data_IF_639573877557
#
_entry.id   IF_639573877557
#
_cell.length_a   1.000
_cell.length_b   1.000
_cell.length_c   1.000
_cell.angle_alpha   90.00
_cell.angle_beta   90.00
_cell.angle_gamma   90.00
#
_symmetry.space_group_name_H-M   'P 1'
#
loop_
_entity.id
_entity.type
_entity.pdbx_description
1 polymer ?
#
# COMPACT_ATOMS: atom_id res chain seq x y z
N UNK A 1 -14.68 -28.45 44.35
CA UNK A 1 -14.59 -27.58 42.81
C UNK A 1 -13.40 -27.45 42.68
N UNK A 2 -12.44 -28.14 42.18
CA UNK A 2 -10.94 -28.02 42.02
C UNK A 2 -10.81 -26.91 41.25
N UNK A 3 -9.14 -26.49 41.72
CA UNK A 3 -8.87 -25.28 41.25
C UNK A 3 -8.68 -25.19 39.47
N UNK A 4 -8.94 -26.60 38.99
CA UNK A 4 -8.67 -26.30 37.25
C UNK A 4 -10.25 -24.91 37.39
N UNK A 5 -11.02 -24.90 37.80
CA UNK A 5 -12.18 -24.08 37.22
C UNK A 5 -12.11 -22.41 37.13
N UNK A 6 -10.84 -22.30 38.37
CA UNK A 6 -10.91 -20.95 38.22
C UNK A 6 -9.87 -20.24 37.70
N UNK A 7 -8.98 -20.71 36.72
CA UNK A 7 -8.28 -20.76 35.60
C UNK A 7 -9.02 -19.92 34.02
N UNK A 8 -10.17 -21.30 34.06
CA UNK A 8 -10.66 -20.91 32.81
C UNK A 8 -12.04 -19.82 33.14
N UNK A 9 -12.31 -19.16 34.23
CA UNK A 9 -13.04 -18.12 34.52
C UNK A 9 -12.47 -16.97 34.52
N UNK A 10 -11.29 -16.65 34.04
CA UNK A 10 -10.63 -15.69 34.24
C UNK A 10 -10.15 -14.97 32.53
N UNK A 11 -10.32 -15.85 31.34
CA UNK A 11 -10.05 -15.62 29.90
C UNK A 11 -11.34 -15.09 29.33
N UNK A 12 -12.27 -14.30 29.81
CA UNK A 12 -13.37 -14.08 29.37
C UNK A 12 -14.09 -12.63 30.04
N UNK A 13 -12.67 -11.58 29.71
CA UNK A 13 -13.38 -10.05 29.42
C UNK A 13 -12.14 -9.54 29.37
N UNK A 14 -12.01 -9.83 27.89
CA UNK A 14 -11.25 -8.49 26.94
C UNK A 14 -12.32 -7.79 25.62
N UNK A 15 -13.36 -7.39 26.21
CA UNK A 15 -14.00 -6.34 25.29
C UNK A 15 -13.45 -5.37 26.30
N UNK A 16 -13.97 -4.09 25.55
CA UNK A 16 -13.85 -2.68 25.92
C UNK A 16 -12.24 -2.18 25.94
N UNK A 17 -11.41 -1.70 25.30
CA UNK A 17 -11.66 -0.14 24.81
C UNK A 17 -10.42 0.63 23.67
N UNK A 18 -10.73 0.64 22.52
CA UNK A 18 -10.35 1.42 22.16
C UNK A 18 -10.79 2.95 22.09
N UNK A 19 -10.67 3.50 23.38
CA UNK A 19 -10.61 4.85 23.53
C UNK A 19 -9.47 5.74 23.18
N UNK A 20 -9.65 6.70 22.08
CA UNK A 20 -8.87 8.18 21.84
C UNK A 20 -8.79 8.76 22.72
N UNK A 21 -7.17 8.82 22.88
CA UNK A 21 -6.58 9.78 23.74
C UNK A 21 -5.51 9.40 23.48
N UNK A 22 -4.34 11.23 23.42
CA UNK A 22 -4.52 11.97 23.27
C UNK A 22 -3.19 12.62 23.08
N UNK A 23 -2.99 14.32 22.37
CA UNK A 23 -1.65 15.16 22.35
C UNK A 23 -1.12 14.84 23.49
N UNK A 24 0.15 14.58 23.54
CA UNK A 24 0.98 14.41 24.00
C UNK A 24 2.47 14.95 23.94
N UNK A 25 2.82 16.45 23.75
CA UNK A 25 4.12 17.29 23.47
C UNK A 25 5.28 16.49 24.61
N UNK A 26 6.26 16.83 24.18
CA UNK A 26 8.00 16.01 24.78
C UNK A 26 8.89 16.84 24.24
N UNK A 27 9.04 18.03 24.85
CA UNK A 27 10.43 18.78 24.11
C UNK A 27 11.52 17.87 24.59
N UNK A 28 13.00 18.35 23.67
CA UNK A 28 13.93 18.20 24.27
C UNK A 28 14.96 18.83 23.28
N UNK A 29 16.48 19.38 23.92
CA UNK A 29 17.30 20.51 23.26
C UNK A 29 18.18 19.53 23.17
N UNK A 30 18.85 19.95 22.87
CA UNK A 30 20.65 18.98 22.17
C UNK A 30 21.23 20.33 21.25
N UNK A 31 22.06 20.71 22.27
CA UNK A 31 22.85 21.68 21.74
C UNK A 31 24.34 20.79 20.77
N UNK A 32 25.11 21.83 19.71
CA UNK A 32 26.10 21.81 19.87
C UNK A 32 27.39 20.61 18.96
N UNK A 33 27.90 21.10 17.78
CA UNK A 33 29.03 20.76 17.27
C UNK A 33 29.52 21.61 16.36
N UNK A 34 30.94 21.78 16.65
CA UNK A 34 31.78 22.79 15.90
C UNK A 34 32.88 22.29 15.40
N UNK A 35 33.61 22.42 13.90
CA UNK A 35 34.78 22.28 13.64
C UNK A 35 34.66 21.52 11.88
N UNK A 36 35.66 21.95 11.14
CA UNK A 36 36.55 22.39 11.27
C UNK A 36 37.72 21.70 10.07
N UNK A 37 38.02 22.97 8.93
CA UNK A 37 39.33 22.67 8.24
C UNK A 37 38.73 21.33 7.05
N UNK A 38 39.19 21.37 5.72
CA UNK A 38 40.58 22.24 5.41
C UNK A 38 40.82 21.38 3.80
N UNK A 39 41.33 22.02 3.15
CA UNK A 39 42.05 21.46 2.38
C UNK A 39 41.35 21.55 0.47
N UNK A 40 41.79 22.22 -0.44
CA UNK A 40 43.16 22.45 -1.10
C UNK A 40 43.58 20.91 -1.44
N UNK A 41 43.66 21.18 -3.02
CA UNK A 41 43.56 20.04 -3.91
C UNK A 41 43.48 20.70 -5.45
N UNK A 42 43.89 21.51 -6.06
CA UNK A 42 44.18 21.53 -7.68
C UNK A 42 44.94 20.35 -8.39
N UNK A 43 43.88 20.00 -9.20
CA UNK A 43 44.32 18.40 -10.12
C UNK A 43 43.55 18.44 -11.38
N UNK A 44 44.03 19.62 -12.46
CA UNK A 44 43.92 19.62 -13.93
C UNK A 44 43.85 17.92 -14.21
N UNK A 45 43.01 17.48 -15.18
CA UNK A 45 42.69 16.09 -16.51
C UNK A 45 42.44 16.20 -17.30
N UNK A 46 42.83 16.04 -18.42
CA UNK A 46 42.40 16.11 -19.78
C UNK A 46 40.48 15.60 -20.37
N UNK A 47 40.19 16.55 -20.78
CA UNK A 47 39.04 15.74 -21.37
C UNK A 47 39.22 14.70 -22.51
N UNK A 48 38.19 13.62 -21.93
CA UNK A 48 37.93 12.48 -23.03
C UNK A 48 36.53 12.64 -23.43
N UNK A 49 36.29 13.09 -24.62
CA UNK A 49 34.97 12.32 -24.92
C UNK A 49 34.63 11.41 -25.09
N UNK A 50 33.89 10.98 -24.24
CA UNK A 50 32.98 9.41 -24.26
C UNK A 50 32.03 9.57 -25.15
N UNK A 51 31.85 9.52 -26.44
CA UNK A 51 30.31 9.19 -26.84
C UNK A 51 29.47 8.20 -26.16
N UNK A 52 28.72 9.12 -25.17
CA UNK A 52 28.05 8.43 -24.53
C UNK A 52 26.26 7.78 -25.53
N UNK A 53 26.55 6.17 -25.56
CA UNK A 53 26.23 5.73 -26.04
C UNK A 53 25.00 5.23 -25.36
N UNK A 54 23.50 6.14 -25.41
CA UNK A 54 22.56 6.63 -24.52
C UNK A 54 21.73 4.96 -23.68
N UNK A 55 21.70 4.35 -23.27
CA UNK A 55 20.72 4.00 -22.66
C UNK A 55 19.64 2.58 -23.79
N UNK A 56 19.85 1.58 -24.13
CA UNK A 56 19.33 0.44 -25.14
C UNK A 56 18.70 -0.64 -24.13
N UNK A 57 18.42 -0.37 -23.29
CA UNK A 57 17.39 -0.94 -22.28
C UNK A 57 16.94 -0.24 -21.00
N UNK A 58 16.07 -0.31 -21.00
CA UNK A 58 15.17 -0.05 -19.13
C UNK A 58 14.63 -0.94 -18.77
N UNK A 59 14.71 -1.04 -17.30
CA UNK A 59 14.30 -2.11 -16.30
C UNK A 59 13.03 -1.19 -15.67
N UNK A 60 12.26 -1.68 -15.23
CA UNK A 60 11.32 -1.09 -14.04
C UNK A 60 10.68 -1.72 -13.56
N UNK A 61 10.08 -1.27 -12.39
CA UNK A 61 9.05 -2.39 -11.41
C UNK A 61 7.71 -1.20 -10.77
N UNK A 62 6.94 -2.42 -11.24
CA UNK A 62 5.65 -1.92 -10.61
C UNK A 62 5.13 -1.97 -9.79
N UNK A 63 4.44 -1.27 -8.74
CA UNK A 63 4.19 -1.78 -7.77
C UNK A 63 2.94 -0.96 -6.82
N UNK A 64 1.90 -2.08 -6.54
CA UNK A 64 0.86 -1.38 -5.56
C UNK A 64 -0.11 -2.65 -5.08
N UNK A 65 0.25 -3.57 -4.04
CA UNK A 65 1.68 -4.32 -4.14
C UNK A 65 2.03 -4.76 -5.82
N UNK A 66 3.07 -5.45 -5.33
CA UNK A 66 3.58 -5.99 -6.74
C UNK A 66 2.38 -6.86 -7.62
N UNK A 67 2.56 -5.57 -9.26
CA UNK A 67 1.21 -6.02 -10.12
C UNK A 67 1.77 -6.80 -10.81
N UNK A 68 0.64 -7.54 -10.82
CA UNK A 68 1.41 -9.15 -12.42
C UNK A 68 0.56 -8.96 -13.32
N UNK A 69 1.35 -8.94 -14.43
CA UNK A 69 0.07 -9.01 -15.82
C UNK A 69 0.46 -7.49 -16.75
N UNK A 70 0.86 -6.59 -15.94
CA UNK A 70 0.50 -5.08 -16.45
C UNK A 70 1.67 -5.49 -17.20
N UNK A 71 1.23 -4.06 -18.43
CA UNK A 71 2.27 -3.44 -19.71
C UNK A 71 2.28 -2.66 -19.88
N UNK A 72 3.46 -1.62 -20.25
CA UNK A 72 3.66 -0.45 -20.01
C UNK A 72 4.49 -0.04 -21.48
N UNK A 73 3.86 1.35 -21.76
CA UNK A 73 4.70 1.81 -22.96
C UNK A 73 6.03 2.95 -22.63
N UNK A 74 6.83 3.42 -23.00
CA UNK A 74 7.57 4.19 -22.90
C UNK A 74 7.36 5.20 -24.49
N UNK A 75 6.88 6.32 -23.63
CA UNK A 75 6.14 7.41 -24.31
C UNK A 75 6.46 8.93 -23.81
N UNK A 76 6.26 10.06 -24.89
CA UNK A 76 7.13 11.78 -24.79
C UNK A 76 5.67 12.28 -24.94
N UNK A 77 4.52 11.19 -25.33
CA UNK A 77 3.20 12.36 -24.99
C UNK A 77 2.12 12.19 -23.64
N UNK A 78 2.58 11.38 -23.09
CA UNK A 78 2.03 10.92 -21.79
C UNK A 78 0.68 10.26 -22.21
N UNK A 79 0.65 9.58 -23.34
CA UNK A 79 -0.38 8.30 -23.35
C UNK A 79 0.46 7.19 -24.32
N UNK A 80 -0.41 6.13 -24.40
CA UNK A 80 0.21 4.70 -25.46
C UNK A 80 0.17 5.19 -27.07
N UNK A 81 0.51 5.28 -27.80
CA UNK A 81 0.34 5.47 -29.54
C UNK A 81 0.76 3.69 -29.15
N UNK A 82 0.33 3.23 -30.83
CA UNK A 82 0.88 1.87 -31.57
C UNK A 82 2.21 1.90 -31.77
N UNK A 83 2.78 2.80 -32.29
CA UNK A 83 4.45 2.73 -32.16
C UNK A 83 5.45 3.05 -30.94
N UNK A 84 4.87 3.21 -29.99
CA UNK A 84 5.64 2.79 -28.67
C UNK A 84 6.21 1.82 -28.53
N UNK A 85 7.38 2.26 -27.79
CA UNK A 85 7.95 1.08 -27.24
C UNK A 85 7.27 0.27 -26.25
N UNK A 86 6.80 -1.52 -26.07
CA UNK A 86 5.99 -1.60 -24.56
C UNK A 86 6.95 -2.81 -24.47
N UNK A 87 7.00 -2.61 -23.28
CA UNK A 87 7.92 -3.80 -21.92
C UNK A 87 6.97 -5.18 -22.25
N UNK A 88 7.67 -6.04 -21.69
CA UNK A 88 7.01 -7.72 -21.54
C UNK A 88 5.93 -7.27 -20.45
N UNK A 89 5.19 -8.04 -20.05
CA UNK A 89 3.80 -8.26 -19.03
C UNK A 89 5.00 -8.15 -17.77
N UNK A 90 5.15 -7.76 -16.78
CA UNK A 90 4.92 -7.67 -15.13
C UNK A 90 4.78 -8.78 -14.43
N UNK A 91 5.95 -9.27 -13.97
CA UNK A 91 5.96 -10.85 -13.07
C UNK A 91 5.45 -10.47 -11.89
N UNK A 92 5.44 -11.50 -11.13
CA UNK A 92 5.10 -11.39 -9.48
C UNK A 92 6.08 -10.47 -8.68
N UNK A 93 6.59 -10.02 -8.69
CA UNK A 93 7.62 -9.40 -8.39
C UNK A 93 7.76 -7.75 -8.89
N UNK A 94 6.60 -7.41 -10.16
CA UNK A 94 6.42 -6.20 -10.75
C UNK A 94 7.29 -6.19 -11.64
N UNK A 95 7.88 -6.93 -11.75
CA UNK A 95 9.26 -6.46 -12.87
C UNK A 95 9.39 -6.44 -14.49
N UNK A 96 9.71 -5.67 -15.46
CA UNK A 96 9.21 -5.22 -16.39
C UNK A 96 10.47 -4.76 -17.46
N UNK A 97 10.76 -5.21 -18.09
CA UNK A 97 11.79 -4.84 -19.44
C UNK A 97 11.50 -4.19 -20.75
N UNK A 98 12.27 -3.57 -21.03
CA UNK A 98 11.86 -2.78 -22.97
C UNK A 98 13.38 -3.46 -23.37
N UNK A 99 12.96 -3.57 -24.38
CA UNK A 99 13.59 -3.54 -25.59
C UNK A 99 14.08 -1.97 -26.84
N UNK A 100 14.90 -1.49 -26.53
CA UNK A 100 14.68 -0.33 -27.34
C UNK A 100 16.03 -0.55 -28.00
N UNK A 101 15.07 -0.04 -29.82
CA UNK A 101 16.22 0.15 -30.67
C UNK A 101 16.80 1.35 -31.08
N UNK A 102 17.01 2.02 -29.76
CA UNK A 102 17.27 3.60 -29.96
C UNK A 102 17.50 3.96 -28.38
N UNK A 103 18.34 4.82 -28.26
CA UNK A 103 18.21 5.79 -26.48
C UNK A 103 16.71 6.07 -26.21
N UNK A 104 17.13 6.16 -24.65
CA UNK A 104 15.38 6.69 -24.63
C UNK A 104 15.61 7.98 -24.74
N UNK A 105 13.89 8.04 -24.63
CA UNK A 105 13.60 10.19 -25.30
C UNK A 105 13.87 10.72 -24.25
N UNK A 106 14.47 12.10 -24.05
CA UNK A 106 14.75 12.78 -23.50
C UNK A 106 12.86 13.40 -22.89
N UNK A 107 12.53 13.51 -21.52
CA UNK A 107 11.61 13.54 -21.36
C UNK A 107 10.34 12.41 -21.24
N UNK A 108 10.87 11.22 -21.44
CA UNK A 108 9.86 10.32 -21.59
C UNK A 108 9.39 9.63 -20.19
N UNK A 109 8.16 9.17 -20.37
CA UNK A 109 7.50 8.58 -18.97
C UNK A 109 7.16 7.04 -19.77
N UNK A 110 6.66 6.24 -18.63
CA UNK A 110 5.91 5.08 -18.20
C UNK A 110 4.52 5.08 -18.17
N UNK A 111 3.52 4.67 -19.09
CA UNK A 111 2.30 4.59 -19.09
C UNK A 111 1.76 3.32 -19.45
N UNK A 112 0.95 3.01 -18.62
CA UNK A 112 0.21 1.53 -18.69
C UNK A 112 -0.52 1.47 -19.64
N UNK A 113 -0.48 0.24 -20.35
CA UNK A 113 -1.13 0.36 -21.68
C UNK A 113 -2.40 -0.73 -21.68
N UNK A 114 -3.66 0.29 -21.23
CA UNK A 114 -5.19 -0.26 -21.04
C UNK A 114 -5.67 -1.09 -21.67
N UNK A 115 -5.08 -1.00 -23.20
CA UNK A 115 -4.83 -1.63 -24.22
C UNK A 115 -4.92 -3.52 -23.70
N UNK A 116 -3.80 -3.80 -23.48
CA UNK A 116 -2.91 -4.62 -22.76
C UNK A 116 -3.61 -5.18 -21.37
N UNK A 117 -3.89 -4.18 -20.87
CA UNK A 117 -4.26 -4.95 -19.49
C UNK A 117 -3.55 -4.15 -18.17
N UNK A 118 -4.23 -3.70 -17.22
CA UNK A 118 -3.73 -2.88 -15.96
C UNK A 118 -2.74 -3.82 -15.11
N UNK A 119 -3.38 -5.22 -15.31
CA UNK A 119 -2.67 -6.11 -14.46
C UNK A 119 -3.61 -7.05 -13.26
N UNK A 120 -2.67 -7.29 -12.11
CA UNK A 120 -3.85 -7.94 -10.97
C UNK A 120 -2.78 -7.59 -9.81
N UNK A 121 -3.46 -7.10 -9.01
CA UNK A 121 -2.99 -6.91 -8.02
C UNK A 121 -3.72 -7.74 -6.74
N UNK A 122 -3.37 -8.34 -5.20
CA UNK A 122 -3.65 -8.51 -4.78
C UNK A 122 -5.08 -9.90 -5.36
N UNK A 123 -4.78 -10.42 -6.51
CA UNK A 123 -5.59 -11.12 -7.02
C UNK A 123 -7.09 -10.57 -7.69
N UNK A 124 -7.16 -9.10 -7.52
CA UNK A 124 -8.13 -8.55 -8.46
C UNK A 124 -7.73 -7.80 -9.27
N UNK A 125 -8.57 -7.07 -10.30
CA UNK A 125 -7.87 -6.40 -11.69
C UNK A 125 -7.72 -5.05 -10.81
N UNK A 126 -6.30 -4.15 -11.28
CA UNK A 126 -6.10 -3.48 -10.97
C UNK A 126 -7.17 -2.14 -12.05
N UNK A 127 -7.25 -1.33 -11.48
CA UNK A 127 -8.55 0.00 -11.48
C UNK A 127 -7.93 1.21 -11.81
N UNK A 128 -6.09 1.44 -11.50
CA UNK A 128 -5.35 2.86 -11.59
C UNK A 128 -4.68 2.72 -13.07
N UNK A 129 -4.72 3.58 -14.06
CA UNK A 129 -3.56 3.76 -14.67
C UNK A 129 -2.37 4.32 -14.10
N UNK A 130 -1.24 3.13 -13.74
CA UNK A 130 -0.01 3.72 -13.14
C UNK A 130 0.91 4.78 -14.47
N UNK A 131 1.74 5.80 -13.66
CA UNK A 131 2.42 6.02 -15.27
C UNK A 131 3.97 6.71 -13.96
N UNK A 132 5.18 6.89 -14.69
CA UNK A 132 6.03 7.03 -13.87
C UNK A 132 7.31 8.10 -14.69
N UNK A 133 8.18 9.21 -14.48
CA UNK A 133 8.58 9.84 -15.22
C UNK A 133 10.02 9.17 -15.30
N UNK A 134 10.77 9.09 -16.64
CA UNK A 134 11.79 8.29 -16.96
C UNK A 134 13.05 9.37 -16.83
N UNK A 135 13.68 9.26 -15.96
CA UNK A 135 15.28 9.76 -16.27
C UNK A 135 16.01 9.16 -17.31
N UNK A 136 17.01 9.83 -18.28
CA UNK A 136 17.43 8.93 -18.89
C UNK A 136 18.85 8.34 -18.37
N UNK A 137 19.33 8.75 -17.52
CA UNK A 137 20.53 7.90 -16.65
C UNK A 137 19.81 7.24 -15.68
N UNK A 138 18.43 6.63 -15.38
CA UNK A 138 18.26 5.85 -14.61
C UNK A 138 18.21 4.25 -15.01
N UNK A 139 18.30 3.28 -14.56
CA UNK A 139 18.66 1.88 -15.07
C UNK A 139 17.67 1.27 -14.81
N UNK A 140 17.03 1.63 -13.35
CA UNK A 140 15.37 1.09 -12.71
C UNK A 140 14.77 2.05 -12.47
N UNK A 141 13.62 2.11 -12.73
CA UNK A 141 12.00 2.70 -12.45
C UNK A 141 11.64 2.24 -12.04
N UNK A 142 11.16 3.11 -10.48
CA UNK A 142 9.71 2.39 -9.98
C UNK A 142 8.28 3.14 -10.17
N UNK A 143 7.75 2.38 -10.67
CA UNK A 143 6.40 3.01 -10.77
C UNK A 143 4.83 2.07 -9.66
N UNK A 144 5.32 3.25 -8.83
CA UNK A 144 4.17 3.57 -7.69
C UNK A 144 3.04 4.27 -7.74
N UNK A 145 1.46 4.20 -7.20
CA UNK A 145 0.88 5.31 -6.43
C UNK A 145 2.12 6.95 -6.91
N UNK A 146 2.64 6.97 -6.09
CA UNK A 146 2.98 7.90 -5.58
C UNK A 146 4.08 8.70 -6.69
N UNK A 147 4.97 7.76 -7.55
CA UNK A 147 5.10 8.39 -8.55
C UNK A 147 4.15 8.90 -10.06
N UNK A 148 2.91 7.84 -9.84
CA UNK A 148 1.84 8.34 -10.60
C UNK A 148 1.53 9.61 -10.55
N UNK A 149 1.53 10.00 -9.28
CA UNK A 149 0.40 11.34 -8.78
C UNK A 149 1.51 12.71 -8.89
N UNK A 150 3.12 11.90 -9.25
CA UNK A 150 4.07 13.20 -9.52
C UNK A 150 4.12 13.21 -11.59
N UNK A 151 3.92 11.78 -11.96
CA UNK A 151 3.81 12.15 -13.69
C UNK A 151 2.34 12.38 -13.99
N UNK A 152 1.48 12.62 -13.18
CA UNK A 152 0.06 12.85 -13.82
C UNK A 152 0.29 14.53 -13.86
N UNK A 153 0.53 14.87 -12.61
CA UNK A 153 0.81 16.42 -12.72
C UNK A 153 1.69 17.01 -13.44
N UNK A 154 2.66 16.47 -14.21
CA UNK A 154 3.03 17.04 -15.30
C UNK A 154 2.60 17.36 -16.25
N UNK A 155 2.50 18.74 -17.38
CA UNK A 155 1.99 19.49 -18.23
C UNK A 155 2.18 18.69 -19.15
N UNK A 156 1.67 17.99 -20.11
CA UNK A 156 1.51 17.45 -21.58
C UNK A 156 1.28 18.72 -22.25
N UNK A 157 2.47 18.72 -23.23
CA UNK A 157 2.01 19.91 -24.15
C UNK A 157 2.69 19.22 -25.78
N UNK A 158 2.02 19.96 -26.87
CA UNK A 158 2.33 19.05 -28.81
C UNK A 158 3.71 19.14 -28.51
N UNK A 159 4.95 19.64 -28.09
CA UNK A 159 6.31 19.23 -27.25
C UNK A 159 6.59 18.15 -26.69
N UNK A 160 5.93 17.51 -25.94
CA UNK A 160 6.31 16.21 -25.10
C UNK A 160 5.86 16.49 -23.61
N UNK A 161 5.98 15.80 -22.66
CA UNK A 161 6.04 16.22 -21.32
C UNK A 161 6.69 16.67 -21.13
N UNK A 162 6.18 17.83 -19.91
CA UNK A 162 7.24 19.23 -19.09
C UNK A 162 7.52 18.34 -17.42
N UNK A 163 8.99 17.61 -17.32
CA UNK A 163 9.14 16.74 -16.08
C UNK A 163 9.34 18.55 -15.34
N UNK A 164 9.71 19.38 -15.77
CA UNK A 164 9.66 20.78 -14.99
C UNK A 164 8.48 20.85 -14.12
N UNK A 165 7.09 20.70 -14.42
CA UNK A 165 6.20 21.23 -14.44
C UNK A 165 5.32 20.19 -13.37
N UNK A 166 6.08 19.07 -13.11
CA UNK A 166 5.55 18.06 -12.48
C UNK A 166 5.56 18.70 -10.84
N UNK A 167 4.70 17.82 -9.67
CA UNK A 167 5.02 18.05 -8.75
C UNK A 167 6.17 17.49 -8.08
N UNK A 168 6.89 17.97 -7.30
CA UNK A 168 8.63 17.25 -7.00
C UNK A 168 8.20 16.36 -5.99
N UNK A 169 9.46 15.86 -5.48
CA UNK A 169 9.23 14.46 -4.14
C UNK A 169 9.34 15.50 -2.84
N UNK A 170 9.42 16.59 -2.58
CA UNK A 170 8.89 17.13 -1.69
C UNK A 170 7.76 18.02 -1.74
N UNK A 171 7.20 18.06 -2.58
CA UNK A 171 5.70 18.58 -2.75
C UNK A 171 5.01 17.37 -2.61
N UNK A 172 5.11 16.29 -2.50
CA UNK A 172 4.15 15.28 -2.49
C UNK A 172 4.35 14.67 -0.92
N UNK A 173 5.83 14.61 -0.94
CA UNK A 173 5.87 14.44 0.71
C UNK A 173 5.29 15.79 1.65
N UNK A 174 5.50 16.72 1.41
CA UNK A 174 4.25 17.54 2.38
C UNK A 174 2.67 17.67 1.67
N UNK A 175 2.37 16.98 1.10
CA UNK A 175 0.49 16.98 0.79
C UNK A 175 0.48 15.40 1.82
N UNK A 176 1.54 14.84 1.65
CA UNK A 176 1.18 13.40 2.49
C UNK A 176 1.44 13.56 4.10
N UNK A 177 2.25 14.41 4.48
CA UNK A 177 2.59 15.10 6.04
C UNK A 177 1.26 15.88 6.54
N UNK A 178 1.03 16.54 5.53
CA UNK A 178 -0.11 17.59 6.08
C UNK A 178 -1.39 16.79 6.08
N UNK A 179 -1.85 16.18 5.56
CA UNK A 179 -2.73 14.83 5.59
C UNK A 179 -2.45 13.67 6.88
N UNK A 180 -1.37 13.90 7.49
CA UNK A 180 -0.95 13.21 8.80
C UNK A 180 -0.43 11.91 8.50
N UNK A 181 0.32 11.69 7.02
CA UNK A 181 1.46 10.92 7.38
C UNK A 181 3.13 11.41 7.65
N UNK A 182 3.48 11.17 8.71
CA UNK A 182 4.56 12.15 9.56
C UNK A 182 5.85 11.63 8.90
N UNK A 183 6.44 10.29 8.64
CA UNK A 183 7.35 9.82 8.66
C UNK A 183 7.65 9.74 7.04
N UNK A 184 7.05 10.11 5.80
CA UNK A 184 7.46 9.76 4.48
C UNK A 184 8.49 10.79 4.48
N UNK A 185 9.26 10.80 3.48
CA UNK A 185 10.97 11.58 3.03
C UNK A 185 10.60 10.97 1.68
N UNK A 186 11.75 12.45 1.02
CA UNK A 186 11.70 12.58 -0.71
C UNK A 186 12.31 11.52 -1.42
N UNK A 187 12.98 10.62 -0.38
CA UNK A 187 13.53 8.84 -1.28
C UNK A 187 12.45 8.25 -1.37
N UNK A 188 11.54 8.35 -0.66
CA UNK A 188 10.29 7.07 -0.60
C UNK A 188 9.41 7.14 -1.51
N UNK A 189 9.06 8.84 -2.32
CA UNK A 189 8.37 8.91 -3.67
C UNK A 189 8.96 7.64 -4.30
N UNK A 190 10.23 7.87 -4.98
CA UNK A 190 10.63 6.83 -5.82
C UNK A 190 11.19 5.32 -5.55
N UNK A 191 11.29 5.21 -4.46
CA UNK A 191 11.67 4.11 -3.50
C UNK A 191 10.07 2.50 -3.08
N UNK A 192 11.01 1.52 -4.14
CA UNK A 192 10.09 0.61 -4.08
C UNK A 192 9.45 0.55 -2.43
N UNK A 193 8.06 0.10 -2.28
CA UNK A 193 7.25 -0.13 -1.42
C UNK A 193 7.46 -1.26 -0.51
N UNK A 194 7.57 -2.32 -1.63
CA UNK A 194 7.12 -3.63 -1.26
C UNK A 194 8.87 -3.83 -1.00
N UNK A 195 10.03 -3.30 -1.31
CA UNK A 195 11.43 -4.03 -0.82
C UNK A 195 11.52 -3.49 0.47
N UNK A 196 12.15 -4.66 0.62
CA UNK A 196 12.62 -5.47 2.55
C UNK A 196 11.28 -5.48 3.00
N UNK A 197 10.01 -5.40 2.48
CA UNK A 197 9.31 -5.82 3.81
C UNK A 197 8.81 -7.77 3.28
N UNK A 198 8.58 -8.13 2.10
CA UNK A 198 8.58 -9.38 1.96
C UNK A 198 9.16 -10.31 2.79
N UNK A 199 10.06 -10.03 3.39
CA UNK A 199 11.64 -10.87 3.93
C UNK A 199 11.64 -10.73 5.55
N UNK A 200 10.36 -9.38 5.78
CA UNK A 200 10.55 -8.83 7.42
C UNK A 200 9.60 -10.32 7.90
N UNK A 201 10.11 -11.10 8.73
CA UNK A 201 9.62 -11.83 10.12
C UNK A 201 10.31 -10.92 11.26
N UNK A 202 9.10 -9.84 11.65
CA UNK A 202 9.82 -9.15 12.74
C UNK A 202 9.52 -8.09 13.05
N UNK A 203 9.74 -7.13 13.88
CA UNK A 203 9.06 -5.69 13.68
C UNK A 203 9.46 -4.91 12.49
N UNK A 204 8.42 -4.16 11.83
CA UNK A 204 8.40 -3.78 10.54
C UNK A 204 8.45 -2.04 11.15
N UNK A 205 9.48 -1.23 10.43
CA UNK A 205 9.85 -0.45 11.21
C UNK A 205 8.92 0.78 10.96
N UNK A 206 9.04 2.28 11.88
CA UNK A 206 7.78 3.45 11.20
C UNK A 206 8.02 4.05 10.19
N UNK A 207 9.46 3.68 9.62
CA UNK A 207 9.50 4.71 7.89
C UNK A 207 8.94 3.40 7.04
N UNK A 208 9.44 2.18 6.93
CA UNK A 208 8.46 1.04 6.27
C UNK A 208 7.12 1.30 6.08
N UNK A 209 6.40 0.94 7.68
CA UNK A 209 5.42 1.50 7.59
C UNK A 209 4.45 2.57 6.34
N UNK A 210 5.08 3.58 7.10
CA UNK A 210 4.90 4.91 6.03
C UNK A 210 5.03 4.95 4.83
N UNK A 211 6.46 4.50 4.28
CA UNK A 211 5.87 4.43 2.82
C UNK A 211 4.79 3.42 2.36
N UNK A 212 4.66 2.15 2.76
CA UNK A 212 3.38 1.30 2.13
C UNK A 212 2.14 2.40 2.55
N UNK A 213 2.05 2.86 3.95
CA UNK A 213 0.56 3.95 4.14
C UNK A 213 0.93 4.99 2.69
N UNK A 214 2.06 5.49 2.72
CA UNK A 214 1.85 6.48 1.56
C UNK A 214 1.60 5.93 0.42
N UNK A 215 2.35 4.53 -0.50
CA UNK A 215 1.47 3.92 -1.48
C UNK A 215 -0.04 3.94 -1.85
N UNK A 216 -0.42 3.26 -0.94
CA UNK A 216 -2.08 2.81 -0.78
C UNK A 216 -2.68 3.85 -0.47
N UNK A 217 -2.54 4.66 0.23
CA UNK A 217 -3.12 6.26 0.17
C UNK A 217 -3.47 7.23 -1.06
N UNK A 218 -2.38 7.41 -1.39
CA UNK A 218 -2.08 7.71 -2.73
C UNK A 218 -3.08 7.09 -4.00
N UNK A 219 -2.86 5.58 -3.69
CA UNK A 219 -3.71 4.97 -4.71
C UNK A 219 -5.50 5.16 -4.42
N UNK A 220 -5.87 5.35 -3.26
CA UNK A 220 -7.01 5.95 -3.00
C UNK A 220 -7.64 6.90 -3.53
N UNK A 221 -6.47 7.74 -3.36
CA UNK A 221 -6.96 9.44 -3.60
C UNK A 221 -6.83 9.62 -5.36
N UNK A 222 -5.59 8.86 -6.09
CA UNK A 222 -5.86 8.98 -7.38
C UNK A 222 -6.96 8.70 -8.14
N UNK A 223 -7.92 7.24 -7.83
CA UNK A 223 -8.94 6.51 -8.00
C UNK A 223 -9.88 7.43 -8.02
N UNK A 224 -10.32 8.49 -6.67
CA UNK A 224 -10.83 9.45 -6.61
C UNK A 224 -10.68 10.64 -6.96
N UNK A 225 -9.79 10.99 -7.54
CA UNK A 225 -9.19 12.26 -8.47
C UNK A 225 -9.94 11.97 -10.21
N UNK A 226 -9.39 10.81 -10.11
CA UNK A 226 -9.80 10.53 -11.91
C UNK A 226 -11.05 10.17 -11.95
N UNK A 227 -12.08 10.07 -11.17
CA UNK A 227 -13.40 10.47 -11.54
C UNK A 227 -13.82 11.63 -11.34
N UNK A 228 -13.41 12.47 -10.67
CA UNK A 228 -13.98 13.48 -10.32
C UNK A 228 -13.73 15.09 -11.28
N UNK A 229 -14.91 15.44 -12.61
CA UNK A 229 -14.40 16.01 -13.14
C UNK A 229 -13.34 17.31 -12.77
N UNK A 230 -14.06 18.14 -11.45
CA UNK A 230 -13.60 19.22 -11.01
C UNK A 230 -12.25 18.86 -10.71
N UNK A 231 -11.48 17.14 -9.83
CA UNK A 231 -10.42 17.46 -9.18
C UNK A 231 -9.42 17.32 -10.42
N UNK A 232 -9.71 16.38 -11.41
CA UNK A 232 -8.74 15.19 -11.99
C UNK A 232 -8.53 16.73 -13.32
N UNK A 233 -8.95 17.98 -13.47
CA UNK A 233 -8.36 18.95 -14.30
C UNK A 233 -7.69 20.09 -13.46
N UNK A 234 -7.26 19.59 -11.93
CA UNK A 234 -6.24 20.54 -10.98
C UNK A 234 -4.80 20.41 -11.46
N UNK A 235 -4.52 22.08 -11.58
CA UNK A 235 -2.85 21.77 -12.27
C UNK A 235 -2.45 21.29 -11.13
N UNK A 236 -0.60 21.11 -11.12
CA UNK A 236 -0.09 20.72 -9.87
C UNK A 236 -0.15 21.69 -9.04
N UNK A 237 -0.20 23.32 -9.07
CA UNK A 237 -0.07 24.05 -8.38
C UNK A 237 -1.57 24.02 -7.72
N UNK A 238 -2.24 23.80 -8.16
CA UNK A 238 -4.10 23.54 -7.14
C UNK A 238 -3.64 22.58 -6.69
N UNK A 239 -3.26 21.47 -7.43
CA UNK A 239 -3.93 20.29 -6.34
C UNK A 239 -2.84 20.81 -4.91
N UNK A 240 -1.37 21.16 -5.44
CA UNK A 240 -0.44 21.34 -4.03
C UNK A 240 -1.11 22.22 -3.07
N UNK A 241 -1.85 23.56 -3.67
CA UNK A 241 -2.55 24.43 -2.72
C UNK A 241 -3.73 23.87 -2.08
N UNK A 242 -4.51 23.05 -2.70
CA UNK A 242 -6.31 22.62 -2.17
C UNK A 242 -5.63 21.62 -1.06
N UNK A 243 -4.45 20.97 -1.63
CA UNK A 243 -4.23 19.50 -0.20
C UNK A 243 -3.21 20.32 1.13
N UNK A 244 -2.93 21.75 0.87
CA UNK A 244 -2.10 22.20 1.91
C UNK A 244 -3.27 23.11 2.89
N UNK A 245 -4.58 23.50 2.29
CA UNK A 245 -5.02 24.53 2.48
C UNK A 245 -5.66 23.25 3.92
N UNK A 246 -5.81 24.29 5.31
CA UNK A 246 -6.43 23.69 6.52
C UNK A 246 -8.32 23.37 6.41
N UNK A 247 -8.80 22.55 7.03
CA UNK A 247 -10.07 21.83 6.40
C UNK A 247 -11.20 23.10 6.82
N UNK A 248 -10.54 24.03 7.44
CA UNK A 248 -11.95 24.96 7.57
C UNK A 248 -12.06 26.08 6.29
N UNK A 249 -11.73 25.47 4.99
CA UNK A 249 -12.62 26.55 3.91
C UNK A 249 -13.08 24.84 3.03
N UNK A 250 -14.19 25.07 3.60
CA UNK A 250 -14.97 24.11 2.58
C UNK A 250 -14.07 23.79 1.18
N UNK A 251 -14.23 25.22 0.61
CA UNK A 251 -13.79 25.53 -0.78
C UNK A 251 -12.71 24.40 -1.86
N UNK A 252 -12.04 25.01 -1.04
CA UNK A 252 -10.29 24.76 -1.46
C UNK A 252 -9.89 23.85 -0.63
N UNK A 253 -10.14 23.21 0.45
CA UNK A 253 -9.38 21.82 1.31
C UNK A 253 -9.71 20.21 0.84
N UNK A 254 -10.26 20.06 -0.85
CA UNK A 254 -10.87 18.85 -1.23
C UNK A 254 -9.87 17.91 -1.03
N UNK A 255 -8.37 18.40 -1.77
CA UNK A 255 -7.46 17.36 -1.98
C UNK A 255 -6.81 16.55 -0.48
N UNK A 256 -6.62 17.48 0.48
CA UNK A 256 -6.34 17.48 1.79
C UNK A 256 -7.43 16.84 2.47
N UNK A 257 -8.74 16.86 2.02
CA UNK A 257 -10.20 16.18 3.22
C UNK A 257 -9.39 14.45 2.38
N UNK A 258 -9.69 14.44 1.19
CA UNK A 258 -9.75 12.98 0.95
C UNK A 258 -8.25 12.33 1.07
N UNK A 259 -7.30 13.07 0.97
CA UNK A 259 -5.95 12.27 1.88
C UNK A 259 -6.19 11.56 2.87
N UNK A 260 -6.16 13.02 4.01
CA UNK A 260 -6.85 12.46 5.31
C UNK A 260 -7.36 11.39 5.06
N UNK A 261 -8.28 11.74 4.72
CA UNK A 261 -9.78 9.86 4.59
C UNK A 261 -8.78 8.75 4.07
N UNK A 262 -8.32 8.60 3.47
CA UNK A 262 -7.21 7.55 2.73
C UNK A 262 -6.13 7.03 3.85
N UNK A 263 -5.42 8.32 4.14
CA UNK A 263 -4.44 8.15 5.13
C UNK A 263 -5.34 7.00 6.48
N UNK A 264 -5.75 7.82 7.22
CA UNK A 264 -6.74 7.43 8.22
C UNK A 264 -6.90 6.23 7.82
N UNK A 265 -7.93 5.63 6.54
CA UNK A 265 -7.81 4.41 6.18
C UNK A 265 -7.01 3.37 6.20
N UNK A 266 -6.05 3.79 5.69
CA UNK A 266 -4.83 2.74 5.59
C UNK A 266 -4.00 2.53 6.65
N UNK A 267 -3.41 3.95 7.89
CA UNK A 267 -2.83 3.98 8.89
C UNK A 267 -3.85 2.46 9.85
N UNK A 268 -5.39 2.89 9.96
CA UNK A 268 -5.70 1.53 10.44
C UNK A 268 -5.63 0.07 10.21
N UNK A 269 -5.82 0.18 8.92
CA UNK A 269 -5.72 -0.91 8.65
C UNK A 269 -3.98 -1.72 8.44
N UNK A 270 -3.27 -0.90 8.63
CA UNK A 270 -1.34 -1.64 8.34
C UNK A 270 -1.16 -0.70 9.50
N UNK A 271 -1.46 -0.79 10.39
CA UNK A 271 -0.49 -0.34 11.46
C UNK A 271 0.13 -1.80 12.54
N UNK A 272 1.62 -1.52 13.21
CA UNK A 272 2.28 -2.36 14.17
C UNK A 272 1.40 -3.04 15.18
N UNK A 273 0.63 -2.13 15.74
CA UNK A 273 -0.93 -2.60 16.48
C UNK A 273 -1.43 -3.92 16.28
N UNK A 274 -1.43 -3.77 14.76
CA UNK A 274 -2.55 -4.98 14.22
C UNK A 274 -1.91 -6.20 13.80
N UNK A 275 -0.55 -6.00 13.40
CA UNK A 275 0.83 -7.14 14.06
C UNK A 275 0.93 -7.48 15.03
N UNK A 276 1.01 -6.77 16.00
CA UNK A 276 1.48 -7.45 17.48
C UNK A 276 0.15 -8.11 18.12
N UNK A 277 -1.48 -7.84 17.88
CA UNK A 277 -2.29 -8.38 18.39
C UNK A 277 -2.66 -9.66 17.63
N UNK A 278 -2.23 -10.02 15.83
CA UNK A 278 -2.01 -11.05 15.24
C UNK A 278 -1.08 -11.70 16.33
N UNK A 279 0.32 -11.39 16.22
CA UNK A 279 1.49 -12.31 16.74
C UNK A 279 1.25 -12.78 17.96
N UNK A 280 0.40 -11.99 19.33
CA UNK A 280 -0.08 -12.55 20.26
C UNK A 280 -0.82 -13.48 20.16
N UNK A 281 -1.87 -13.55 19.39
CA UNK A 281 -2.36 -14.67 19.15
C UNK A 281 -2.03 -15.74 18.95
N UNK A 282 -1.01 -15.97 17.48
CA UNK A 282 -0.01 -16.55 17.11
C UNK A 282 0.92 -17.10 18.67
N UNK A 283 1.41 -16.87 19.10
CA UNK A 283 2.17 -16.83 19.84
C UNK A 283 1.11 -17.52 21.63
N UNK A 284 0.14 -17.12 22.09
CA UNK A 284 -0.81 -17.70 22.75
C UNK A 284 -1.16 -19.08 22.12
N UNK A 285 -1.40 -19.51 20.89
CA UNK A 285 -1.58 -20.88 20.11
C UNK A 285 -0.02 -21.48 20.48
N UNK A 286 0.88 -20.95 20.37
CA UNK A 286 2.59 -21.82 19.99
C UNK A 286 2.51 -22.46 21.61
N UNK A 287 2.13 -21.09 22.83
CA UNK A 287 2.55 -21.91 23.91
C UNK A 287 1.82 -22.74 24.41
N UNK A 288 0.62 -22.82 23.96
CA UNK A 288 -0.29 -24.28 24.16
C UNK A 288 0.52 -25.62 23.29
N UNK A 289 0.99 -25.36 22.32
CA UNK A 289 1.47 -26.02 21.08
C UNK A 289 2.78 -26.94 22.01
N UNK A 290 3.58 -26.07 22.68
CA UNK A 290 4.94 -26.53 23.59
C UNK A 290 4.64 -27.12 24.41
N UNK A 291 3.10 -27.23 25.22
CA UNK A 291 2.91 -28.05 26.52
C UNK A 291 2.24 -29.41 26.05
N UNK A 292 2.24 -29.52 24.95
CA UNK A 292 1.91 -31.00 23.87
C UNK A 292 2.71 -31.52 23.19
N UNK A 293 3.00 -32.83 22.75
CA UNK A 293 3.92 -33.79 22.11
C UNK A 293 3.93 -32.97 20.91
N UNK A 294 3.52 -31.48 20.27
CA UNK A 294 3.55 -30.87 18.97
C UNK A 294 4.58 -30.00 19.03
N UNK A 295 5.47 -29.06 20.02
CA UNK A 295 6.61 -28.68 20.37
C UNK A 295 7.25 -28.48 19.22
N UNK A 296 7.92 -29.68 17.91
CA UNK A 296 8.62 -29.57 17.13
C UNK A 296 7.48 -28.23 16.20
N UNK A 297 6.88 -28.21 16.09
CA UNK A 297 5.98 -27.68 14.89
C UNK A 297 5.51 -26.39 14.82
N UNK A 298 5.86 -25.13 15.86
CA UNK A 298 4.93 -23.42 15.84
C UNK A 298 4.51 -23.23 14.82
N UNK A 299 3.00 -22.52 14.46
CA UNK A 299 3.12 -21.93 14.27
C UNK A 299 3.89 -21.09 13.25
N UNK A 300 3.82 -20.19 11.99
CA UNK A 300 4.51 -19.74 11.62
C UNK A 300 4.29 -18.29 11.91
N UNK A 301 5.45 -17.25 12.37
CA UNK A 301 4.95 -16.35 12.23
C UNK A 301 3.83 -15.23 11.60
N UNK A 302 3.37 -14.37 11.91
CA UNK A 302 2.63 -13.38 10.78
C UNK A 302 3.45 -12.35 10.21
N UNK A 303 3.61 -12.54 9.03
CA UNK A 303 4.88 -11.69 8.38
C UNK A 303 3.80 -10.50 7.61
N UNK A 304 5.04 -9.02 7.39
CA UNK A 304 4.38 -7.87 6.49
C UNK A 304 3.51 -8.17 5.44
N UNK A 305 4.06 -9.37 4.40
CA UNK A 305 2.99 -9.08 3.76
C UNK A 305 1.27 -9.49 3.95
N UNK A 306 1.19 -10.31 4.73
CA UNK A 306 -0.19 -10.60 5.07
C UNK A 306 -0.87 -9.39 5.54
N UNK A 307 -0.24 -8.00 6.06
CA UNK A 307 -0.49 -7.22 6.77
C UNK A 307 -1.08 -6.07 5.64
N UNK A 308 0.08 -5.99 4.95
CA UNK A 308 -0.19 -5.08 3.36
C UNK A 308 -1.13 -5.76 2.15
N UNK A 309 -1.42 -7.01 2.19
CA UNK A 309 -2.48 -8.18 1.91
C UNK A 309 -3.60 -7.25 2.15
N UNK A 310 -4.50 -7.49 3.75
CA UNK A 310 -5.37 -6.77 4.62
C UNK A 310 -5.57 -5.28 4.21
N UNK A 311 -4.73 -4.26 4.32
CA UNK A 311 -4.63 -3.22 3.71
C UNK A 311 -5.00 -2.68 2.53
N UNK A 312 -4.86 -3.46 1.33
CA UNK A 312 -4.75 -3.56 -0.01
C UNK A 312 -6.64 -3.78 0.05
N UNK A 313 -6.85 -5.08 0.69
CA UNK A 313 -8.61 -5.07 0.36
C UNK A 313 -9.70 -4.02 1.13
N UNK A 314 -8.86 -3.45 2.75
CA UNK A 314 -9.51 -2.33 3.02
C UNK A 314 -9.57 -0.95 2.23
N UNK A 315 -8.33 -0.72 1.13
CA UNK A 315 -8.03 0.48 0.49
C UNK A 315 -8.87 0.17 -0.70
N UNK A 316 -8.98 -0.63 -1.31
CA UNK A 316 -10.25 -0.85 -2.27
C UNK A 316 -11.91 -1.27 -1.79
N UNK A 317 -11.91 -1.49 -0.60
CA UNK A 317 -13.03 -1.47 -0.02
C UNK A 317 -13.43 0.37 -0.17
N UNK A 318 -12.79 0.66 0.88
CA UNK A 318 -13.33 2.35 1.06
C UNK A 318 -13.08 3.29 -0.07
N UNK A 319 -12.15 2.86 -1.27
CA UNK A 319 -11.93 3.75 -2.59
C UNK A 319 -13.02 3.36 -3.04
N UNK A 320 -13.52 1.69 -3.49
CA UNK A 320 -14.48 1.42 -4.32
C UNK A 320 -15.91 2.35 -3.75
N UNK A 321 -16.05 2.06 -2.33
CA UNK A 321 -17.39 2.80 -2.19
C UNK A 321 -17.48 4.09 -2.08
N UNK A 322 -16.55 4.97 -2.08
CA UNK A 322 -16.04 6.00 -2.71
C UNK A 322 -16.10 6.79 -4.18
N UNK A 323 -15.60 5.77 -4.80
CA UNK A 323 -16.30 5.71 -6.46
C UNK A 323 -17.86 5.56 -6.68
N UNK A 324 -18.21 4.46 -6.04
CA UNK A 324 -19.57 4.09 -6.40
C UNK A 324 -20.44 5.69 -6.07
N UNK A 325 -20.19 6.18 -4.46
CA UNK A 325 -21.04 7.71 -4.41
C UNK A 325 -20.91 9.06 -5.15
N UNK A 326 -19.75 8.76 -5.64
CA UNK A 326 -19.07 9.96 -6.24
C UNK A 326 -20.09 9.68 -8.32
N UNK A 327 -19.72 8.60 -8.54
CA UNK A 327 -20.64 8.20 -9.61
C UNK A 327 -21.77 8.33 -9.55
N UNK A 328 -22.41 7.93 -8.40
CA UNK A 328 -24.14 8.53 -8.12
C UNK A 328 -24.45 9.45 -8.18
N UNK A 329 -23.40 10.41 -7.57
CA UNK A 329 -23.42 12.09 -7.67
C UNK A 329 -22.83 13.09 -8.86
N UNK A 330 -22.90 12.64 -10.02
CA UNK A 330 -22.49 13.18 -11.14
C UNK A 330 -21.32 13.34 -11.21
N UNK A 331 -20.34 12.68 -10.53
CA UNK A 331 -18.39 13.24 -9.91
C UNK A 331 -18.39 13.98 -9.14
N UNK A 332 -19.51 14.25 -8.41
CA UNK A 332 -19.42 14.94 -7.08
C UNK A 332 -18.49 14.31 -5.95
N UNK A 333 -16.97 15.02 -5.74
CA UNK A 333 -16.10 13.71 -4.91
C UNK A 333 -16.43 14.32 -3.68
N UNK A 334 -17.59 14.96 -3.04
CA UNK A 334 -17.92 15.80 -1.53
C UNK A 334 -18.68 14.41 -1.17
N UNK A 335 -19.68 13.37 -2.02
CA UNK A 335 -20.41 12.56 -2.41
C UNK A 335 -19.37 11.19 -1.78
N UNK A 336 -18.27 10.92 -2.63
CA UNK A 336 -17.26 9.81 -2.51
C UNK A 336 -16.79 10.15 -0.53
N UNK A 337 -16.23 11.40 -0.24
CA UNK A 337 -15.45 11.59 1.00
C UNK A 337 -16.92 11.29 2.03
N UNK A 338 -17.89 11.49 1.69
CA UNK A 338 -19.20 11.38 2.81
C UNK A 338 -19.10 9.81 3.18
N UNK A 339 -18.97 9.19 1.61
CA UNK A 339 -18.96 7.79 1.86
C UNK A 339 -17.78 6.96 2.46
N UNK A 340 -16.75 7.53 2.33
CA UNK A 340 -15.87 6.83 3.02
C UNK A 340 -15.51 7.10 4.45
N UNK A 341 -16.03 8.48 5.01
CA UNK A 341 -16.12 8.57 6.34
C UNK A 341 -16.90 7.85 6.54
N UNK A 342 -18.21 7.64 6.21
CA UNK A 342 -19.20 6.90 6.94
C UNK A 342 -18.65 5.36 7.47
N UNK A 343 -17.57 4.75 6.31
CA UNK A 343 -17.47 3.72 6.37
C UNK A 343 -16.35 3.80 7.34
N UNK A 344 -15.38 4.59 7.22
CA UNK A 344 -14.53 4.40 8.29
C UNK A 344 -14.95 4.32 9.84
N UNK A 345 -16.08 5.52 9.88
CA UNK A 345 -16.79 5.62 11.42
C UNK A 345 -17.75 4.82 11.96
N UNK A 346 -17.82 3.61 11.00
CA UNK A 346 -18.87 2.26 11.26
C UNK A 346 -18.19 1.48 12.35
N UNK A 347 -18.62 1.00 13.77
CA UNK A 347 -18.11 0.79 14.57
C UNK A 347 -17.35 -1.03 14.24
N UNK A 348 -17.50 -1.26 13.31
CA UNK A 348 -17.33 -2.38 12.70
C UNK A 348 -16.36 -2.75 11.89
N UNK A 349 -15.74 -1.68 11.69
CA UNK A 349 -14.76 -1.24 10.29
C UNK A 349 -13.20 -1.88 10.89
N UNK A 350 -13.22 -1.34 12.63
CA UNK A 350 -11.73 -1.86 13.13
C UNK A 350 -11.54 -3.39 13.28
N UNK A 351 -12.92 -4.04 13.46
CA UNK A 351 -13.43 -5.52 13.75
C UNK A 351 -12.86 -5.89 12.09
N UNK A 352 -13.50 -4.98 11.03
CA UNK A 352 -13.48 -5.96 9.87
C UNK A 352 -11.24 -6.41 9.39
N UNK A 353 -11.13 -4.83 9.78
CA UNK A 353 -9.45 -4.90 9.66
C UNK A 353 -8.72 -6.33 10.67
N UNK A 354 -9.22 -6.47 11.58
CA UNK A 354 -8.26 -7.81 12.56
C UNK A 354 -9.20 -8.93 11.99
N UNK A 355 -10.36 -9.02 11.34
CA UNK A 355 -11.38 -10.42 10.68
C UNK A 355 -9.80 -11.02 9.22
N UNK A 356 -9.62 -9.74 8.52
CA UNK A 356 -9.06 -10.01 7.22
C UNK A 356 -7.73 -10.19 7.47
N UNK A 357 -7.12 -9.30 8.67
CA UNK A 357 -5.61 -10.00 8.91
C UNK A 357 -5.80 -11.46 9.03
N UNK A 358 -6.90 -11.74 10.13
CA UNK A 358 -6.38 -13.15 10.18
C UNK A 358 -6.82 -13.74 9.21
N UNK A 359 -7.49 -13.99 8.36
CA UNK A 359 -7.73 -14.73 7.07
C UNK A 359 -7.22 -14.24 5.93
N UNK A 360 -6.28 -13.54 5.70
CA UNK A 360 -5.24 -13.52 5.16
C UNK A 360 -3.69 -14.78 5.71
N UNK A 361 -3.51 -14.31 6.51
CA UNK A 361 -2.88 -14.73 7.85
C UNK A 361 -2.96 -17.03 7.36
N UNK A 362 -4.09 -17.04 7.48
CA UNK A 362 -5.07 -18.22 7.49
C UNK A 362 -4.53 -18.56 6.21
N UNK A 363 -4.85 -18.34 4.90
CA UNK A 363 -4.90 -18.76 3.43
C UNK A 363 -3.39 -18.49 3.25
N UNK A 364 -2.54 -17.15 3.59
CA UNK A 364 -0.77 -17.93 3.46
C UNK A 364 -0.14 -18.73 4.23
N UNK A 365 -0.74 -19.35 5.41
CA UNK A 365 0.14 -20.53 5.80
C UNK A 365 -0.73 -21.51 5.69
N UNK A 366 -1.74 -21.67 4.67
CA UNK A 366 -2.87 -22.88 4.67
C UNK A 366 -1.92 -24.54 4.64
N UNK A 367 -0.57 -24.30 3.90
CA UNK A 367 -0.66 -25.95 3.65
C UNK A 367 0.32 -26.08 4.94
N UNK A 368 0.29 -25.34 6.16
CA UNK A 368 1.14 -25.72 7.22
C UNK A 368 0.27 -26.17 8.35
N UNK A 369 -0.95 -24.81 8.06
CA UNK A 369 -2.21 -25.08 9.09
C UNK A 369 -2.87 -26.18 8.75
N UNK A 370 -2.78 -26.80 7.45
CA UNK A 370 -3.95 -27.99 7.10
C UNK A 370 -3.28 -29.25 7.64
N UNK A 371 -1.85 -29.15 7.30
CA UNK A 371 -0.62 -30.49 8.05
C UNK A 371 -0.74 -30.48 9.48
N UNK A 372 -0.54 -29.27 10.54
CA UNK A 372 -1.09 -29.08 11.69
C UNK A 372 -2.20 -29.74 11.90
N UNK A 373 -3.77 -29.15 11.72
CA UNK A 373 -4.85 -29.98 11.68
C UNK A 373 -5.18 -31.03 11.78
N UNK A 374 -4.90 -31.92 10.42
CA UNK A 374 -4.62 -33.16 10.14
C UNK A 374 -3.64 -34.36 11.37
N UNK A 375 -3.22 -33.99 11.74
CA UNK A 375 -1.97 -34.18 13.06
C UNK A 375 -2.59 -34.32 14.24
N UNK A 376 -3.17 -32.81 14.43
CA UNK A 376 -3.40 -33.10 15.92
C UNK A 376 -4.87 -33.51 16.22
N UNK A 377 -5.46 -33.91 17.27
CA UNK A 377 -6.59 -34.48 17.80
C UNK A 377 -7.13 -33.42 17.94
N UNK A 378 -8.35 -32.88 17.64
CA UNK A 378 -9.17 -31.63 17.86
C UNK A 378 -9.75 -32.24 19.18
N UNK A 379 -9.43 -31.98 20.08
CA UNK A 379 -10.02 -32.19 21.91
C UNK A 379 -10.59 -30.74 22.22
N UNK A 380 -11.78 -31.01 22.92
CA UNK A 380 -12.74 -29.84 22.99
C UNK A 380 -12.20 -28.58 23.83
N UNK A 381 -11.04 -28.88 24.21
CA UNK A 381 -10.32 -27.65 24.97
C UNK A 381 -9.68 -27.05 23.56
N UNK A 382 -9.15 -27.70 22.44
CA UNK A 382 -8.55 -26.69 21.27
C UNK A 382 -9.52 -26.38 20.47
N UNK A 383 -10.83 -27.07 20.22
CA UNK A 383 -11.93 -26.36 20.08
C UNK A 383 -12.40 -25.59 20.13
N UNK A 384 -12.38 -25.26 21.96
CA UNK A 384 -12.52 -24.14 22.31
C UNK A 384 -11.47 -22.77 22.58
N UNK A 385 -10.48 -23.50 22.22
CA UNK A 385 -9.18 -22.48 22.08
C UNK A 385 -9.46 -21.95 20.70
N UNK A 386 -9.87 -22.75 19.44
CA UNK A 386 -10.00 -22.05 18.52
C UNK A 386 -11.35 -21.51 18.22
N UNK A 387 -12.69 -22.08 18.66
CA UNK A 387 -14.13 -21.86 18.59
C UNK A 387 -14.56 -20.61 19.77
N UNK A 388 -13.64 -20.36 20.57
CA UNK A 388 -14.03 -19.56 21.62
C UNK A 388 -13.21 -18.05 21.65
N UNK A 389 -12.49 -17.94 20.85
CA UNK A 389 -12.00 -17.24 19.71
C UNK A 389 -12.48 -16.60 18.68
N UNK A 390 -12.98 -15.52 18.55
CA UNK A 390 -13.80 -14.66 17.66
C UNK A 390 -13.12 -15.13 16.12
N UNK A 391 -12.14 -15.35 16.13
CA UNK A 391 -10.48 -16.06 14.68
C UNK A 391 -10.94 -17.23 14.31
N UNK A 392 -11.40 -18.41 15.48
CA UNK A 392 -11.53 -19.78 14.85
C UNK A 392 -12.12 -19.88 13.33
N UNK A 393 -13.40 -19.15 12.83
CA UNK A 393 -14.23 -19.50 12.00
C UNK A 393 -13.18 -18.27 10.76
N UNK A 394 -12.48 -17.57 10.96
CA UNK A 394 -11.76 -16.49 10.28
C UNK A 394 -10.47 -17.23 9.99
N UNK A 395 -10.01 -18.51 10.80
CA UNK A 395 -8.67 -18.80 10.20
C UNK A 395 -9.15 -20.23 9.24
N UNK A 396 -10.25 -20.81 9.13
CA UNK A 396 -11.20 -21.77 8.62
C UNK A 396 -11.54 -20.83 7.06
N UNK A 397 -12.11 -19.80 7.30
CA UNK A 397 -12.24 -18.95 6.02
C UNK A 397 -10.95 -18.68 5.23
N UNK A 398 -9.97 -17.91 5.59
CA UNK A 398 -8.43 -18.35 4.79
C UNK A 398 -8.10 -19.16 4.23
N UNK A 399 -7.91 -20.66 5.10
CA UNK A 399 -7.61 -22.03 4.57
C UNK A 399 -8.27 -22.45 3.95
N UNK A 400 -9.84 -22.21 3.46
CA UNK A 400 -10.67 -22.50 2.35
C UNK A 400 -10.74 -22.03 0.90
N UNK A 401 -9.98 -20.72 0.93
CA UNK A 401 -9.50 -20.06 0.12
C UNK A 401 -8.24 -20.23 -0.73
N UNK A 402 -8.98 -20.79 -1.92
CA UNK A 402 -8.26 -21.11 -2.87
C UNK A 402 -7.26 -20.30 -3.45
N UNK A 403 -7.41 -19.21 -4.09
CA UNK A 403 -7.12 -18.19 -4.39
C UNK A 403 -5.92 -17.12 -3.22
N UNK A 404 -6.19 -17.27 -2.32
CA UNK A 404 -5.22 -16.60 -1.34
C UNK A 404 -6.02 -15.40 -1.02
N UNK A 405 -6.87 -15.32 -2.05
CA UNK A 405 -7.16 -13.77 -1.95
C UNK A 405 -8.78 -13.03 -1.54
N UNK A 406 -9.07 -11.66 -1.05
CA UNK A 406 -10.17 -11.93 -1.01
C UNK A 406 -10.72 -10.26 -1.29
N UNK A 407 -11.82 -10.37 -1.20
CA UNK A 407 -12.43 -8.79 -1.64
C UNK A 407 -13.52 -8.36 -0.38
N UNK A 408 -13.84 -7.07 -0.42
CA UNK A 408 -14.72 -6.68 0.67
C UNK A 408 -15.57 -5.75 0.04
N UNK A 409 -16.97 -6.44 0.45
CA UNK A 409 -18.19 -5.77 0.05
C UNK A 409 -18.85 -4.60 1.16
N UNK A 410 -19.74 -3.73 0.31
CA UNK A 410 -20.44 -2.46 1.25
C UNK A 410 -20.71 -3.12 2.54
N UNK A 411 -21.37 -4.10 3.06
CA UNK A 411 -21.83 -4.46 4.03
C UNK A 411 -20.50 -5.08 5.22
N UNK A 412 -19.04 -4.73 4.85
CA UNK A 412 -18.18 -5.28 5.53
C UNK A 412 -17.89 -6.62 5.60
N UNK A 413 -19.09 -7.09 4.20
CA UNK A 413 -18.61 -8.67 4.29
C UNK A 413 -17.31 -9.60 3.35
N UNK A 414 -16.54 -10.21 3.78
CA UNK A 414 -15.77 -10.53 2.74
C UNK A 414 -15.53 -11.43 1.83
N UNK A 415 -15.04 -11.69 0.32
CA UNK A 415 -15.57 -13.41 0.00
C UNK A 415 -13.96 -13.67 -0.46
N UNK A 416 -14.07 -15.07 -0.72
CA UNK A 416 -12.56 -15.63 -1.29
C UNK A 416 -12.66 -15.03 -2.84
N UNK A 417 -11.67 -14.47 -3.42
CA UNK A 417 -11.77 -14.96 -4.83
C UNK A 417 -11.63 -15.98 -5.48
N UNK A 418 -12.46 -16.80 -6.08
CA UNK A 418 -12.15 -17.57 -7.20
C UNK A 418 -11.41 -17.49 -8.57
N UNK A 419 -10.23 -18.76 -8.66
CA UNK A 419 -9.19 -17.94 -9.01
C UNK A 419 -9.97 -19.05 -10.67
N UNK A 420 -9.52 -17.80 -11.70
CA UNK A 420 -10.44 -18.62 -13.12
C UNK A 420 -11.85 -17.73 -13.60
N UNK A 421 -12.39 -17.11 -12.57
CA UNK A 421 -13.65 -16.53 -13.14
C UNK A 421 -13.41 -15.47 -13.49
N UNK A 422 -12.88 -15.25 -14.98
CA UNK A 422 -12.58 -14.06 -15.85
C UNK A 422 -14.17 -14.43 -17.12
#
# INVERSE_FOLDING_TARGET
MSDHSKKLLSTAIFATALAVSGCGGGGGGGSGGSGGGGGGGDGGGGGGGGGGGGLTSLSATVVDPYIEGAVFCLTDTGSCKPDDPRSNASDSTGKISFELEGPIPENAMLVADSDAGLGIHNGTDFMLTMSALVNTDADDVVISPMTTLRANSATVSGNGVDHDSALTDADIVELLQAAGLAEISAQDISADPMTDIAELSGEVDDAQFARIQGALSTYGFLRLVGLSSTLSNMSAAELLASGLETENDTSNGAVQQILSTMIEAVQTAVNPAVIDAAQDSIDQINDFIEATPLSSRPFPAVTAEVIVKAGVAIIDMVTGKAVEACEQADGDYTAGLNAASALLGNAGFAGLVTRLGTSYYGAHNKGVLQKFIAEVPMTDDMDALLGANPAGNWLDTGMSCESGHFTVDSDLTYTCIVSGQD
#
